data_IF_960888973270
#
_entry.id   IF_960888973270
#
_cell.length_a   1.000
_cell.length_b   1.000
_cell.length_c   1.000
_cell.angle_alpha   90.00
_cell.angle_beta   90.00
_cell.angle_gamma   90.00
#
_symmetry.space_group_name_H-M   'P 1'
#
loop_
_entity.id
_entity.type
_entity.pdbx_description
1 polymer ?
#
# COMPACT_ATOMS: atom_id res chain seq x y z
N UNK A 1 14.36 7.13 4.71
CA UNK A 1 13.32 6.42 5.20
C UNK A 1 13.18 5.00 5.87
N UNK A 2 12.45 5.11 6.72
CA UNK A 2 12.34 3.96 7.81
C UNK A 2 11.95 2.93 6.91
N UNK A 3 12.81 1.56 7.90
CA UNK A 3 12.77 0.13 7.20
C UNK A 3 11.21 -0.52 6.90
N UNK A 4 10.30 0.06 7.65
CA UNK A 4 8.81 -0.19 8.33
C UNK A 4 8.21 0.24 6.76
N UNK A 5 8.53 1.44 6.02
CA UNK A 5 7.91 2.26 5.42
C UNK A 5 8.46 1.43 3.78
N UNK A 6 9.52 1.55 3.42
CA UNK A 6 10.01 0.62 2.55
C UNK A 6 9.49 -1.05 2.00
N UNK A 7 9.78 -1.71 3.45
CA UNK A 7 8.88 -2.90 3.38
C UNK A 7 7.14 -2.91 3.26
N UNK A 8 6.26 -1.98 3.82
CA UNK A 8 5.12 -1.75 3.49
C UNK A 8 4.58 -1.15 1.62
N UNK A 9 5.43 -0.47 1.36
CA UNK A 9 5.33 -0.05 -0.27
C UNK A 9 5.79 -0.98 -1.02
N UNK A 10 6.83 -2.23 -0.46
CA UNK A 10 6.97 -3.48 -1.09
C UNK A 10 6.49 -4.65 -1.12
N UNK A 11 5.36 -4.04 -0.23
CA UNK A 11 4.50 -5.58 0.11
C UNK A 11 2.98 -5.04 -0.60
N UNK A 12 2.63 -3.72 -1.03
CA UNK A 12 2.14 -2.86 -1.97
C UNK A 12 2.16 -3.47 -3.47
N UNK A 13 3.41 -3.41 -3.71
CA UNK A 13 3.92 -3.32 -5.27
C UNK A 13 4.27 -5.28 -5.64
N UNK A 14 4.31 -6.04 -4.46
CA UNK A 14 4.07 -7.34 -4.88
C UNK A 14 2.81 -8.03 -4.98
N UNK A 15 1.98 -7.12 -4.02
CA UNK A 15 0.46 -7.61 -3.70
C UNK A 15 0.10 -6.91 -5.20
N UNK A 16 0.03 -5.84 -5.43
CA UNK A 16 -0.53 -4.98 -7.13
C UNK A 16 -0.38 -5.92 -8.43
N UNK A 17 0.41 -6.91 -8.33
CA UNK A 17 0.75 -7.80 -9.64
C UNK A 17 -0.11 -7.59 -10.54
N UNK A 18 -0.28 -7.66 -12.29
CA UNK A 18 -1.43 -7.21 -12.39
C UNK A 18 -2.44 -8.34 -13.04
N UNK A 19 -1.73 -9.76 -13.19
CA UNK A 19 -2.44 -10.59 -12.95
C UNK A 19 -3.72 -10.86 -11.97
N UNK A 20 -3.71 -10.59 -11.01
CA UNK A 20 -4.65 -10.95 -10.03
C UNK A 20 -5.91 -10.19 -9.74
N UNK A 21 -5.87 -8.59 -9.87
CA UNK A 21 -7.05 -7.85 -9.61
C UNK A 21 -7.25 -7.65 -8.24
N UNK A 22 -6.62 -8.24 -7.73
CA UNK A 22 -6.72 -8.66 -5.55
C UNK A 22 -6.61 -6.79 -5.66
N UNK A 23 -7.79 -6.19 -5.49
CA UNK A 23 -7.58 -4.97 -4.62
C UNK A 23 -7.05 -5.21 -2.87
N UNK A 24 -5.64 -4.85 -2.61
CA UNK A 24 -5.78 -5.51 -1.06
C UNK A 24 -5.98 -4.22 0.10
N UNK A 25 -6.44 -4.06 0.94
CA UNK A 25 -6.63 -3.06 1.93
C UNK A 25 -5.38 -3.38 3.45
N UNK A 26 -5.63 -2.54 4.44
CA UNK A 26 -4.78 -2.42 5.33
C UNK A 26 -4.96 -3.50 5.92
N UNK A 27 -5.65 -4.51 6.10
CA UNK A 27 -5.97 -5.85 6.40
C UNK A 27 -4.85 -6.79 5.91
N UNK A 28 -5.24 -6.85 4.81
CA UNK A 28 -4.08 -7.63 3.87
C UNK A 28 -2.49 -7.31 4.09
N UNK A 29 -2.31 -6.33 4.21
CA UNK A 29 -1.04 -6.22 4.00
C UNK A 29 -0.65 -5.66 5.50
N UNK A 30 -0.98 -5.95 6.35
CA UNK A 30 -1.22 -6.12 7.81
C UNK A 30 -0.51 -7.67 7.76
N UNK A 31 -1.57 -8.29 7.82
CA UNK A 31 -1.49 -9.66 7.79
C UNK A 31 0.15 -9.97 6.81
N UNK A 32 -0.13 -9.50 5.88
CA UNK A 32 1.37 -9.94 4.65
C UNK A 32 2.58 -9.43 5.40
N UNK A 33 2.49 -8.59 6.26
CA UNK A 33 3.55 -8.06 6.72
C UNK A 33 4.23 -8.95 8.32
N UNK A 34 3.01 -8.98 8.98
CA UNK A 34 2.60 -9.39 10.18
C UNK A 34 2.57 -8.60 11.47
N UNK A 35 2.00 -7.58 10.61
CA UNK A 35 2.60 -5.95 11.33
C UNK A 35 0.95 -6.32 12.22
N UNK A 36 0.85 -4.70 12.90
CA UNK A 36 -0.27 -4.18 13.41
C UNK A 36 -1.37 -3.61 12.73
N UNK A 37 -2.73 -4.12 12.37
CA UNK A 37 -3.63 -2.95 11.81
C UNK A 37 -3.08 -1.60 11.72
N UNK A 38 -3.32 -1.09 13.10
CA UNK A 38 -3.01 0.72 13.30
C UNK A 38 -1.61 0.97 12.64
N UNK A 39 -0.57 -0.12 12.51
CA UNK A 39 0.86 0.17 12.36
C UNK A 39 0.78 0.45 10.69
N UNK A 40 0.09 -0.31 9.79
CA UNK A 40 0.10 -0.02 8.36
C UNK A 40 -1.13 0.82 8.07
N UNK A 41 -1.96 1.17 8.72
CA UNK A 41 -2.63 2.41 8.72
C UNK A 41 -2.37 3.80 8.93
N UNK A 42 -1.46 4.18 10.16
CA UNK A 42 -0.47 4.89 9.92
C UNK A 42 0.28 4.93 8.77
N UNK A 43 0.87 4.15 8.53
CA UNK A 43 1.89 4.23 7.38
C UNK A 43 1.29 4.45 5.86
N UNK A 44 0.20 3.50 6.00
CA UNK A 44 -0.71 3.75 4.20
C UNK A 44 -0.99 5.89 4.73
N UNK A 45 -1.39 6.41 5.29
CA UNK A 45 -1.89 8.06 5.47
C UNK A 45 -0.33 8.79 5.14
N UNK A 46 0.83 8.53 5.89
CA UNK A 46 1.84 8.98 5.44
C UNK A 46 2.23 8.57 4.02
N UNK A 47 2.31 8.01 3.60
CA UNK A 47 3.02 7.68 2.03
C UNK A 47 1.39 8.30 1.17
N UNK A 48 0.07 8.21 1.61
CA UNK A 48 -0.87 9.06 0.80
C UNK A 48 -0.26 10.52 0.77
N UNK A 49 -0.15 10.84 1.80
CA UNK A 49 0.38 12.22 2.30
C UNK A 49 1.91 12.83 1.24
N UNK A 50 2.78 11.97 0.97
CA UNK A 50 3.72 11.79 0.59
C UNK A 50 3.63 12.10 -1.03
N UNK A 51 2.65 11.15 -1.92
CA UNK A 51 1.96 11.18 -2.90
C UNK A 51 2.31 9.91 -3.58
N UNK A 52 2.86 8.88 -2.43
CA UNK A 52 3.25 7.38 -3.36
C UNK A 52 2.56 6.34 -3.35
N UNK A 53 1.18 7.19 -2.87
CA UNK A 53 0.04 6.43 -3.07
C UNK A 53 -1.19 6.56 -3.64
N UNK A 54 -1.91 6.21 -4.67
CA UNK A 54 -3.39 6.58 -5.15
C UNK A 54 -4.80 5.25 -4.58
N UNK A 55 -5.62 5.91 -4.69
CA UNK A 55 -6.78 4.90 -3.75
C UNK A 55 -7.60 4.44 -5.32
N UNK A 56 -7.53 2.83 -5.43
CA UNK A 56 -8.23 2.44 -6.50
C UNK A 56 -9.80 2.32 -5.77
N UNK A 57 -9.77 2.19 -4.63
CA UNK A 57 -11.64 1.81 -4.43
C UNK A 57 -11.47 2.67 -3.33
N UNK A 58 -12.69 3.45 -3.18
CA UNK A 58 -12.72 4.81 -1.83
C UNK A 58 -13.95 3.67 -0.90
N UNK A 59 -13.75 3.30 0.25
CA UNK A 59 -14.56 3.19 1.35
C UNK A 59 -15.98 3.51 1.40
N UNK A 60 -16.11 5.05 0.62
CA UNK A 60 -17.71 5.46 0.79
C UNK A 60 -18.51 4.85 -0.46
N UNK A 61 -18.06 4.62 -1.41
CA UNK A 61 -18.26 4.48 -3.26
C UNK A 61 -18.67 2.98 -2.95
N UNK A 62 -17.61 2.12 -2.73
CA UNK A 62 -17.16 0.55 -3.25
C UNK A 62 -17.33 0.17 -2.00
N UNK A 63 -17.07 0.22 -0.63
CA UNK A 63 -17.54 -0.28 1.04
C UNK A 63 -16.29 -0.86 0.95
N UNK A 64 -14.65 -0.35 0.27
CA UNK A 64 -13.41 -0.95 0.45
C UNK A 64 -12.59 0.00 0.14
N UNK A 65 -11.28 0.27 1.31
CA UNK A 65 -10.37 1.28 1.03
C UNK A 65 -9.63 0.46 -0.12
N UNK A 66 -8.79 0.53 -1.01
CA UNK A 66 -7.61 -0.12 -1.60
C UNK A 66 -6.96 0.99 -1.83
N UNK A 67 -5.45 0.82 -2.37
CA UNK A 67 -4.09 1.23 -2.61
C UNK A 67 -3.39 0.67 -3.45
N UNK A 68 -2.88 1.22 -4.70
CA UNK A 68 -1.51 1.22 -5.51
C UNK A 68 -0.42 2.15 -5.46
N UNK A 69 0.59 1.86 -5.74
CA UNK A 69 1.52 2.41 -5.76
C UNK A 69 1.42 3.44 -6.94
N UNK A 70 1.84 4.72 -6.64
CA UNK A 70 2.38 5.86 -8.21
C UNK A 70 3.61 5.21 -8.50
N UNK A 71 3.79 6.10 -9.82
CA UNK A 71 4.79 5.25 -10.98
C UNK A 71 5.80 5.92 -10.26
N UNK A 72 6.26 7.13 -9.67
CA UNK A 72 7.05 7.36 -8.85
C UNK A 72 7.53 6.64 -7.92
N UNK A 73 6.55 6.17 -6.74
CA UNK A 73 6.76 5.51 -5.56
C UNK A 73 7.54 3.85 -6.40
N UNK A 74 6.91 3.36 -7.18
CA UNK A 74 6.97 2.01 -8.36
C UNK A 74 8.58 1.99 -8.11
N UNK A 75 9.26 3.36 -9.30
CA UNK A 75 10.36 3.76 -9.21
C UNK A 75 11.27 3.73 -7.83
N UNK A 76 11.05 3.90 -6.87
CA UNK A 76 11.83 4.06 -5.65
C UNK A 76 11.70 2.83 -4.81
N UNK A 77 10.81 1.93 -5.57
CA UNK A 77 10.70 0.28 -4.74
C UNK A 77 11.32 -0.57 -5.97
N UNK A 78 12.14 -0.58 -6.95
CA UNK A 78 12.57 -1.36 -8.22
C UNK A 78 13.77 -0.83 -8.03
N UNK A 79 14.49 0.13 -7.59
CA UNK A 79 15.66 1.08 -7.97
C UNK A 79 16.38 0.31 -6.25
N UNK A 80 15.32 0.14 -5.44
CA UNK A 80 15.89 0.33 -3.56
C UNK A 80 16.31 -0.75 -3.31
#
# INVERSE_FOLDING_TARGET
>A
MTGILKSVMKAIYNLSDEDNYNLYDAEDISEYLGLKLEVVENILEVLMDAGCLSECMNLHDDGIQTYCLTDKAIDMVEVG
#
